data_IF_098467795994
#
_entry.id   IF_098467795994
#
_cell.length_a   1.000
_cell.length_b   1.000
_cell.length_c   1.000
_cell.angle_alpha   90.00
_cell.angle_beta   90.00
_cell.angle_gamma   90.00
#
_symmetry.space_group_name_H-M   'P 1'
#
loop_
_entity.id
_entity.type
_entity.pdbx_description
1 polymer ?
#
# COMPACT_ATOMS: atom_id res chain seq x y z
N UNK A 1 16.53 -16.04 -7.57
CA UNK A 1 15.25 -15.87 -8.14
C UNK A 1 14.25 -15.04 -6.75
N UNK A 2 13.36 -14.55 -6.76
CA UNK A 2 12.94 -13.32 -5.92
C UNK A 2 11.31 -13.58 -5.39
N UNK A 3 10.83 -13.74 -4.69
CA UNK A 3 9.25 -14.24 -4.18
C UNK A 3 8.59 -12.84 -3.88
N UNK A 4 6.96 -12.91 -4.51
CA UNK A 4 6.38 -11.99 -4.28
C UNK A 4 5.40 -12.01 -3.23
N UNK A 5 4.61 -11.29 -2.95
CA UNK A 5 3.62 -11.12 -1.75
C UNK A 5 2.54 -10.16 -2.48
N UNK A 6 1.60 -10.66 -2.43
CA UNK A 6 0.29 -9.92 -2.72
C UNK A 6 -0.60 -8.95 -1.49
N UNK A 7 -0.69 -7.69 -2.45
CA UNK A 7 -1.02 -6.63 -1.45
C UNK A 7 -2.80 -6.25 -2.01
N UNK A 8 -3.91 -6.11 -0.81
CA UNK A 8 -5.14 -5.81 -1.20
C UNK A 8 -4.78 -4.80 -0.03
N UNK A 9 -5.38 -3.84 -0.50
CA UNK A 9 -5.73 -2.62 -0.07
C UNK A 9 -7.02 -2.47 0.20
N UNK A 10 -8.10 -1.71 0.91
CA UNK A 10 -9.20 -1.65 0.93
C UNK A 10 -9.51 -0.81 2.24
N UNK A 11 -9.43 1.08 1.76
CA UNK A 11 -9.51 1.91 2.75
C UNK A 11 -9.83 2.87 2.34
N UNK A 12 -10.48 3.69 3.47
CA UNK A 12 -11.27 5.00 3.44
C UNK A 12 -9.85 5.78 4.01
N UNK A 13 -9.85 7.24 3.48
CA UNK A 13 -8.92 7.78 3.85
C UNK A 13 -9.38 9.47 4.10
N UNK A 14 -8.89 9.47 5.71
CA UNK A 14 -9.12 11.23 6.23
C UNK A 14 -9.74 12.49 5.23
N UNK A 15 -10.83 13.51 4.94
CA UNK A 15 -10.98 14.04 3.90
C UNK A 15 -9.50 15.18 4.04
N UNK A 16 -8.66 15.79 4.75
CA UNK A 16 -8.47 16.71 4.79
C UNK A 16 -6.62 16.40 5.09
N UNK A 17 -5.95 15.90 4.20
CA UNK A 17 -4.62 15.08 3.95
C UNK A 17 -3.51 16.28 3.62
N UNK A 18 -2.58 15.75 4.27
CA UNK A 18 -1.95 16.53 3.87
C UNK A 18 -1.42 16.75 2.49
N UNK A 19 -1.06 17.86 1.41
CA UNK A 19 -1.14 17.48 0.63
C UNK A 19 0.38 16.71 -0.98
N UNK A 20 1.25 16.46 0.18
CA UNK A 20 2.33 15.48 0.26
C UNK A 20 1.85 14.31 0.17
N UNK A 21 0.68 14.11 1.02
CA UNK A 21 0.49 12.58 1.57
C UNK A 21 -0.67 12.49 0.11
N UNK A 22 -1.39 13.31 -0.21
CA UNK A 22 -1.79 13.06 -1.45
C UNK A 22 -1.79 13.01 -2.50
N UNK A 23 -0.40 13.91 -3.09
CA UNK A 23 0.35 13.47 -4.24
C UNK A 23 1.18 12.01 -3.83
N UNK A 24 1.65 11.76 -2.79
CA UNK A 24 1.84 10.17 -3.11
C UNK A 24 0.90 8.78 -3.23
N UNK A 25 0.01 9.19 -2.45
CA UNK A 25 -1.59 8.33 -2.75
C UNK A 25 -1.86 7.74 -4.36
N UNK A 26 -2.06 9.44 -5.09
CA UNK A 26 -1.89 9.70 -6.65
C UNK A 26 -0.68 9.16 -7.47
N UNK A 27 0.06 9.42 -7.08
CA UNK A 27 1.49 8.72 -7.73
C UNK A 27 0.95 6.92 -7.74
N UNK A 28 1.26 6.45 -6.73
CA UNK A 28 1.15 4.88 -6.01
C UNK A 28 0.00 4.40 -6.63
N UNK A 29 -1.32 4.91 -6.37
CA UNK A 29 -2.66 4.20 -6.95
C UNK A 29 -2.96 4.76 -8.06
N UNK A 30 -2.76 5.90 -9.08
CA UNK A 30 -3.52 6.40 -10.32
C UNK A 30 -2.16 6.55 -11.25
N UNK A 31 -0.98 6.30 -10.97
CA UNK A 31 0.19 6.59 -11.98
C UNK A 31 0.96 7.96 -12.34
N UNK A 32 -0.12 8.89 -11.79
CA UNK A 32 0.70 10.18 -11.49
C UNK A 32 1.97 10.19 -11.10
N UNK A 33 2.70 11.45 -11.54
CA UNK A 33 4.17 12.14 -11.54
C UNK A 33 4.81 11.84 -10.23
N UNK A 34 6.30 10.90 -9.95
CA UNK A 34 6.73 11.32 -8.87
C UNK A 34 6.40 12.49 -7.73
N UNK A 35 5.87 12.46 -6.41
CA UNK A 35 5.99 13.73 -5.73
C UNK A 35 7.68 14.35 -5.70
N UNK A 36 8.18 15.65 -5.71
CA UNK A 36 9.35 16.12 -5.81
C UNK A 36 9.54 16.03 -3.99
N UNK A 37 8.51 16.06 -3.09
CA UNK A 37 8.78 15.61 -1.69
C UNK A 37 7.95 14.82 -0.98
N UNK A 38 9.18 13.82 -0.34
CA UNK A 38 8.05 12.30 0.17
C UNK A 38 8.04 13.03 1.65
N UNK A 39 7.38 12.64 2.31
CA UNK A 39 7.55 12.60 3.49
C UNK A 39 8.55 11.74 4.34
N UNK A 40 8.64 12.77 5.44
CA UNK A 40 9.49 11.83 6.42
C UNK A 40 9.73 10.80 7.07
N UNK A 41 9.37 9.46 6.36
CA UNK A 41 8.90 8.08 7.10
C UNK A 41 9.96 6.97 6.34
N UNK A 42 10.72 5.55 7.50
CA UNK A 42 11.09 4.72 6.47
C UNK A 42 10.58 4.49 5.26
N UNK A 43 9.39 4.34 4.85
CA UNK A 43 8.69 3.82 3.63
C UNK A 43 9.39 4.17 2.71
N UNK A 44 9.59 5.64 2.61
CA UNK A 44 10.28 6.16 1.21
C UNK A 44 11.68 5.62 1.94
N UNK A 45 12.48 5.49 2.30
CA UNK A 45 13.68 4.45 2.51
C UNK A 45 14.05 3.85 1.63
N UNK A 46 12.82 2.44 1.58
CA UNK A 46 12.67 1.28 0.59
C UNK A 46 12.72 1.12 -0.40
N UNK A 47 13.77 0.57 -1.10
CA UNK A 47 14.10 0.18 -2.54
C UNK A 47 13.09 0.19 -3.56
N UNK A 48 11.70 -0.56 -3.30
CA UNK A 48 10.46 -0.77 -4.16
C UNK A 48 9.26 -0.20 -3.50
N UNK A 49 9.87 1.44 -2.88
CA UNK A 49 8.59 1.82 -2.35
C UNK A 49 7.28 2.00 -3.48
N UNK A 50 7.42 2.86 -4.95
CA UNK A 50 7.05 2.82 -5.97
C UNK A 50 6.41 2.17 -6.53
N UNK A 51 6.73 0.70 -6.18
CA UNK A 51 6.27 -0.53 -6.89
C UNK A 51 4.64 -0.76 -6.08
N UNK A 52 4.26 -0.39 -5.23
CA UNK A 52 3.10 -0.44 -4.18
C UNK A 52 2.21 0.05 -5.16
N UNK A 53 1.01 -0.42 -5.42
CA UNK A 53 -0.20 -0.34 -6.36
C UNK A 53 0.13 -0.68 -7.57
N UNK A 54 1.60 -0.95 -8.42
CA UNK A 54 1.66 -0.96 -9.58
C UNK A 54 2.22 -2.43 -9.99
N UNK A 55 3.00 -3.23 -9.24
CA UNK A 55 3.39 -4.50 -9.44
C UNK A 55 2.26 -5.33 -9.79
N UNK A 56 2.91 -6.72 -10.28
CA UNK A 56 2.25 -7.89 -10.25
C UNK A 56 2.64 -9.29 -10.71
N UNK A 57 2.30 -9.76 -10.12
CA UNK A 57 3.23 -11.28 -10.47
C UNK A 57 2.23 -13.05 -11.00
N UNK A 58 2.96 -13.81 -11.95
CA UNK A 58 2.06 -14.64 -12.47
C UNK A 58 2.28 -16.16 -11.06
N UNK A 59 2.33 -15.67 -10.37
CA UNK A 59 2.48 -15.97 -8.91
C UNK A 59 1.26 -15.85 -8.25
N UNK A 60 0.04 -15.30 -8.07
CA UNK A 60 -1.20 -14.72 -7.50
C UNK A 60 -1.74 -14.35 -9.43
N UNK A 61 -1.89 -13.19 -9.88
CA UNK A 61 -2.51 -12.43 -10.65
C UNK A 61 -2.05 -11.78 -11.57
N UNK A 62 -1.69 -11.67 -13.12
CA UNK A 62 -0.57 -10.89 -13.40
C UNK A 62 -0.99 -9.71 -13.94
N UNK A 63 -1.86 -9.00 -13.29
CA UNK A 63 -2.12 -7.76 -13.73
C UNK A 63 -2.32 -6.69 -12.16
N UNK A 64 -2.10 -5.96 -11.99
CA UNK A 64 -2.49 -4.88 -10.76
C UNK A 64 -3.74 -3.89 -11.21
N UNK A 65 -4.46 -4.09 -10.32
CA UNK A 65 -5.54 -2.88 -10.08
C UNK A 65 -5.35 -2.14 -9.09
N UNK A 66 -5.40 -1.09 -9.75
CA UNK A 66 -4.81 0.30 -8.18
C UNK A 66 -5.95 1.50 -8.68
N UNK A 67 -6.54 2.09 -7.69
CA UNK A 67 -7.39 3.52 -7.96
C UNK A 67 -7.22 3.71 -6.03
N UNK A 68 -7.18 5.14 -6.27
CA UNK A 68 -7.06 6.01 -5.29
C UNK A 68 -8.43 7.65 -6.03
N UNK A 69 -9.75 7.20 -5.04
CA UNK A 69 -10.33 8.07 -6.00
C UNK A 69 -11.16 8.78 -4.75
N UNK A 70 -11.82 9.79 -4.76
CA UNK A 70 -12.83 10.57 -3.74
C UNK A 70 -12.44 9.76 -2.43
N UNK A 71 -11.13 10.23 -1.82
CA UNK A 71 -10.86 9.78 -0.41
C UNK A 71 -11.17 8.20 -0.32
N UNK A 72 -11.09 7.24 -1.21
CA UNK A 72 -10.98 5.69 -1.12
C UNK A 72 -9.78 4.98 -1.89
N UNK A 73 -9.28 4.43 -0.92
CA UNK A 73 -8.24 3.73 -1.84
C UNK A 73 -8.76 1.85 -2.42
N UNK A 74 -8.93 1.30 -2.89
CA UNK A 74 -8.54 -0.05 -3.64
C UNK A 74 -7.70 -0.31 -4.54
N UNK A 75 -6.32 -1.21 -4.15
CA UNK A 75 -5.42 -2.18 -4.27
C UNK A 75 -5.45 -3.25 -4.25
N UNK A 76 -4.77 -4.05 -5.48
CA UNK A 76 -4.54 -5.12 -5.69
C UNK A 76 -3.30 -4.98 -6.24
N UNK A 77 -2.01 -5.58 -5.91
CA UNK A 77 -0.78 -5.57 -6.46
C UNK A 77 0.05 -6.32 -5.77
N UNK A 78 1.29 -6.90 -6.53
CA UNK A 78 2.33 -7.40 -5.63
C UNK A 78 4.00 -7.21 -5.80
N UNK A 79 4.06 -7.19 -4.74
CA UNK A 79 5.65 -6.68 -4.61
C UNK A 79 6.74 -7.84 -4.40
N UNK A 80 8.15 -7.24 -4.40
CA UNK A 80 8.99 -8.18 -3.85
C UNK A 80 9.22 -7.64 -2.39
N UNK A 81 8.43 -7.84 -1.02
CA UNK A 81 9.03 -7.70 0.11
C UNK A 81 10.02 -7.71 1.13
N UNK A 82 11.40 -7.32 0.55
CA UNK A 82 12.26 -7.68 1.05
C UNK A 82 12.72 -6.70 2.11
N UNK A 83 12.84 -5.49 1.83
CA UNK A 83 13.06 -4.50 3.30
C UNK A 83 12.14 -4.04 4.16
N UNK A 84 10.68 -5.02 4.36
CA UNK A 84 9.14 -5.21 4.66
C UNK A 84 8.63 -3.57 4.28
N UNK A 85 8.68 -3.60 2.96
CA UNK A 85 8.01 -2.31 2.19
C UNK A 85 6.23 -2.30 2.81
N UNK A 86 5.83 -3.43 2.71
CA UNK A 86 4.38 -3.12 3.04
C UNK A 86 4.31 -2.83 4.75
N UNK A 87 4.56 -2.97 5.93
CA UNK A 87 4.69 -2.89 6.72
C UNK A 87 5.03 -1.73 6.85
N UNK A 88 6.27 -1.27 6.10
CA UNK A 88 6.99 0.05 6.73
C UNK A 88 5.58 1.19 5.72
N UNK A 89 4.87 0.48 4.57
CA UNK A 89 4.18 1.73 3.93
C UNK A 89 2.74 1.20 4.75
N UNK A 90 1.88 0.35 5.27
CA UNK A 90 1.26 0.18 5.84
C UNK A 90 1.14 1.37 7.60
N UNK A 91 2.38 1.02 8.26
CA UNK A 91 2.34 2.07 9.49
C UNK A 91 2.64 3.31 8.94
N UNK A 92 2.88 3.76 7.26
CA UNK A 92 3.13 5.40 6.98
C UNK A 92 1.41 5.66 6.70
N UNK A 93 0.72 4.87 6.22
CA UNK A 93 -0.49 5.32 5.81
C UNK A 93 -1.99 4.85 6.87
N UNK A 94 -1.47 4.37 7.92
CA UNK A 94 -2.21 3.86 8.92
C UNK A 94 -2.70 5.48 9.69
N UNK A 95 -2.23 6.37 9.93
CA UNK A 95 -2.35 8.33 10.56
C UNK A 95 -3.17 8.60 10.06
N UNK A 96 -3.29 8.48 8.58
CA UNK A 96 -4.56 9.14 7.50
C UNK A 96 -5.66 8.07 6.98
N UNK A 97 -5.67 7.26 7.86
CA UNK A 97 -6.67 6.60 7.39
C UNK A 97 -8.13 6.94 8.52
N UNK A 98 -9.22 6.90 7.62
CA UNK A 98 -10.68 7.18 8.35
C UNK A 98 -11.69 6.20 9.17
N UNK A 99 -10.60 5.08 9.54
CA UNK A 99 -11.12 3.68 9.86
C UNK A 99 -10.98 3.25 11.45
N UNK A 100 -12.11 2.87 11.70
CA UNK A 100 -12.11 1.93 12.95
C UNK A 100 -11.23 1.10 13.59
N UNK A 101 -10.80 1.05 14.68
CA UNK A 101 -9.75 0.41 15.20
C UNK A 101 -10.15 -0.82 14.68
N UNK A 102 -9.27 -1.73 14.63
CA UNK A 102 -9.34 -3.49 14.31
C UNK A 102 -10.07 -3.66 13.35
N UNK A 103 -10.70 -3.10 12.41
CA UNK A 103 -11.07 -3.05 10.78
C UNK A 103 -9.94 -4.00 10.27
N UNK A 104 -10.57 -4.47 9.46
CA UNK A 104 -9.80 -5.00 8.31
C UNK A 104 -9.98 -4.04 7.22
N UNK A 105 -8.55 -3.45 6.47
CA UNK A 105 -8.30 -2.77 5.72
C UNK A 105 -7.80 -3.24 4.38
N UNK A 106 -7.38 -4.90 4.89
CA UNK A 106 -6.74 -5.69 3.60
C UNK A 106 -5.85 -6.96 3.70
N UNK A 107 -5.14 -7.33 3.08
CA UNK A 107 -4.25 -8.84 3.44
C UNK A 107 -3.04 -8.31 2.87
N UNK A 108 -2.05 -9.17 3.37
CA UNK A 108 -1.20 -9.43 2.58
C UNK A 108 -0.69 -11.16 2.34
N UNK A 109 -0.72 -11.44 1.39
CA UNK A 109 -0.06 -12.93 0.97
C UNK A 109 1.28 -13.30 0.11
N UNK A 110 1.99 -13.55 1.00
CA UNK A 110 3.06 -14.09 0.99
C UNK A 110 3.01 -15.59 -0.31
N UNK A 111 3.99 -15.56 -1.90
CA UNK A 111 3.30 -16.59 -2.33
C UNK A 111 3.48 -17.93 -2.13
N UNK A 112 4.39 -18.55 -1.07
CA UNK A 112 4.45 -19.45 -0.76
C UNK A 112 3.50 -20.06 0.61
N UNK A 113 3.08 -19.04 0.98
CA UNK A 113 2.07 -19.07 2.09
C UNK A 113 0.48 -19.57 1.87
N UNK A 114 0.51 -20.85 2.90
CA UNK A 114 -0.56 -21.27 2.56
C UNK A 114 -2.02 -20.27 3.02
N UNK A 115 -1.79 -19.29 3.74
CA UNK A 115 -3.48 -18.41 4.04
C UNK A 115 -2.46 -16.80 4.48
N UNK A 116 -3.33 -16.03 3.77
CA UNK A 116 -3.36 -14.49 3.59
C UNK A 116 -3.10 -14.16 5.38
N UNK A 117 -2.31 -12.80 5.64
CA UNK A 117 -2.33 -12.28 6.64
C UNK A 117 -3.27 -11.30 6.49
N UNK A 118 -4.17 -11.02 8.06
CA UNK A 118 -4.97 -10.02 7.53
C UNK A 118 -4.52 -8.78 8.13
N UNK A 119 -4.60 -7.30 7.28
CA UNK A 119 -4.06 -6.20 7.60
C UNK A 119 -5.06 -5.31 8.69
N UNK A 120 -4.85 -5.08 9.59
CA UNK A 120 -6.08 -4.36 10.37
C UNK A 120 -5.80 -3.48 10.75
N UNK A 121 -6.71 -2.26 11.13
CA UNK A 121 -6.25 -0.93 11.87
C UNK A 121 -5.96 -0.76 13.13
N UNK A 122 -4.90 -0.39 13.13
CA UNK A 122 -4.45 -0.41 14.65
C UNK A 122 -4.11 1.15 15.37
N UNK A 123 -4.84 1.30 16.62
CA UNK A 123 -4.60 2.59 16.97
C UNK A 123 -2.92 2.92 17.17
N UNK A 124 -2.32 4.50 16.94
CA UNK A 124 -1.06 4.61 16.99
C UNK A 124 -0.81 5.07 18.16
#
# INVERSE_FOLDING_TARGET
MGMYTELVLKADVKRDLPREVEAVLQHLFNGEECPKELPQHRFFECERWEHIGSMSSYYHIPWAVSRYHDGRIFSRSDLKNYDGEIAAFVSWLMPYLDEPDGKCIGWSWYEEGDTPELLLMTPN
#
